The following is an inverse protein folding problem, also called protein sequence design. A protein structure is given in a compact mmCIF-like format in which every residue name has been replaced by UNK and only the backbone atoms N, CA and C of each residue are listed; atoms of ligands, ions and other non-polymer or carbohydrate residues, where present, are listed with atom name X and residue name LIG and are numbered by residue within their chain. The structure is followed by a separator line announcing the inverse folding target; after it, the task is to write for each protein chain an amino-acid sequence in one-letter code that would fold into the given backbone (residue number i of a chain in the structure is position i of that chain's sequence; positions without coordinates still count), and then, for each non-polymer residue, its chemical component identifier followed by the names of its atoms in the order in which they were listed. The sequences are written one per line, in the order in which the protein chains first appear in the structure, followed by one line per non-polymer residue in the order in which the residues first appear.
data_IF_533567151759
#
_entry.id   IF_533567151759
#
_cell.length_a   1.000
_cell.length_b   1.000
_cell.length_c   1.000
_cell.angle_alpha   90.00
_cell.angle_beta   90.00
_cell.angle_gamma   90.00
#
_symmetry.space_group_name_H-M   'P 1'
#
loop_
_entity.id
_entity.type
_entity.pdbx_description
1 polymer ?
#
# COMPACT_ATOMS: atom_id res chain seq x y z
N UNK A 1 3.71 -6.25 15.31
CA UNK A 1 2.62 -6.37 14.27
C UNK A 1 1.20 -5.77 14.38
N UNK A 2 0.38 -5.30 13.99
CA UNK A 2 -0.67 -4.53 13.99
C UNK A 2 -1.03 -4.40 15.43
N UNK A 3 -1.53 -3.47 16.25
CA UNK A 3 -1.78 -3.64 17.34
C UNK A 3 -2.97 -2.30 17.83
N UNK A 4 -4.49 -2.78 18.03
CA UNK A 4 -5.08 -2.19 18.06
C UNK A 4 -5.31 -1.39 19.77
N UNK A 5 -5.37 -0.07 19.52
CA UNK A 5 -5.62 0.68 20.95
C UNK A 5 -6.44 -0.28 21.66
N UNK A 6 -6.17 -0.57 22.88
CA UNK A 6 -6.83 -0.71 24.15
C UNK A 6 -7.89 0.00 24.76
N UNK A 7 -9.23 -0.63 24.04
CA UNK A 7 -10.32 0.48 24.34
C UNK A 7 -10.19 1.43 26.24
N UNK A 8 -9.67 2.18 25.88
CA UNK A 8 -9.83 2.96 27.43
C UNK A 8 -11.18 3.87 27.44
N UNK A 9 -11.81 3.00 28.58
CA UNK A 9 -12.78 2.71 28.92
C UNK A 9 -13.75 3.74 28.66
N UNK A 10 -14.54 4.66 27.22
CA UNK A 10 -15.86 5.12 27.04
C UNK A 10 -16.90 4.35 26.65
N UNK A 11 -17.82 4.19 27.34
CA UNK A 11 -19.00 3.49 27.20
C UNK A 11 -20.23 4.75 26.68
N UNK A 12 -19.80 4.06 25.23
CA UNK A 12 -20.51 4.99 23.60
C UNK A 12 -21.28 4.08 23.31
N UNK A 13 -23.04 3.79 23.68
CA UNK A 13 -23.79 2.84 23.35
C UNK A 13 -23.85 2.48 21.70
N UNK A 14 -23.91 1.79 21.41
CA UNK A 14 -23.84 0.64 20.05
C UNK A 14 -25.48 1.20 19.47
N UNK A 15 -25.62 1.58 18.75
CA UNK A 15 -26.92 2.00 17.64
C UNK A 15 -26.79 0.73 16.66
N UNK A 16 -27.47 -0.37 17.10
CA UNK A 16 -28.17 -1.61 15.87
C UNK A 16 -28.61 -0.70 14.57
N UNK A 17 -27.70 -0.63 13.74
CA UNK A 17 -28.73 -0.61 12.34
C UNK A 17 -28.88 -1.45 11.57
N UNK A 18 -30.02 -2.03 11.45
CA UNK A 18 -30.47 -2.70 10.91
C UNK A 18 -30.58 -2.27 9.25
N UNK A 19 -30.11 -3.65 8.43
CA UNK A 19 -29.87 -3.12 6.73
C UNK A 19 -31.20 -4.26 6.17
N UNK A 20 -31.88 -3.96 5.34
CA UNK A 20 -32.47 -4.35 4.75
C UNK A 20 -32.26 -4.27 3.21
N UNK A 21 -31.88 -5.74 3.00
CA UNK A 21 -31.57 -5.90 1.50
C UNK A 21 -32.98 -5.99 0.88
N UNK A 22 -33.00 -5.26 -0.31
CA UNK A 22 -34.27 -5.98 -1.16
C UNK A 22 -33.75 -5.94 -2.75
N UNK A 23 -33.51 -7.08 -3.36
CA UNK A 23 -32.53 -7.90 -4.45
C UNK A 23 -33.89 -7.42 -5.59
N UNK A 24 -33.78 -6.43 -6.49
CA UNK A 24 -34.35 -6.74 -7.75
C UNK A 24 -34.31 -7.24 -8.98
N UNK A 25 -34.22 -8.38 -9.10
CA UNK A 25 -33.37 -9.10 -10.61
C UNK A 25 -34.61 -8.52 -11.34
N UNK A 26 -34.22 -8.15 -12.86
CA UNK A 26 -34.77 -7.61 -13.88
C UNK A 26 -34.00 -8.10 -14.91
N UNK A 27 -34.49 -9.13 -15.64
CA UNK A 27 -33.58 -9.96 -16.66
C UNK A 27 -34.61 -8.94 -17.97
N UNK A 28 -33.45 -8.58 -19.62
CA UNK A 28 -34.46 -8.26 -20.53
C UNK A 28 -33.16 -8.50 -21.58
N UNK A 29 -33.61 -9.56 -22.31
CA UNK A 29 -33.07 -9.97 -23.59
C UNK A 29 -33.71 -9.17 -24.77
N UNK A 30 -32.69 -9.20 -26.26
CA UNK A 30 -33.18 -8.65 -27.36
C UNK A 30 -31.56 -8.91 -27.82
N UNK A 31 -31.99 -9.41 -28.88
CA UNK A 31 -32.28 -10.28 -30.68
C UNK A 31 -30.99 -9.39 -31.35
N UNK A 32 -30.01 -10.15 -32.13
CA UNK A 32 -29.10 -9.80 -32.63
C UNK A 32 -30.39 -9.76 -33.83
N UNK A 33 -29.48 -8.76 -35.27
CA UNK A 33 -29.15 -8.19 -36.97
C UNK A 33 -27.91 -8.14 -36.84
N UNK A 34 -27.88 -9.00 -37.67
CA UNK A 34 -26.52 -8.60 -38.27
C UNK A 34 -26.77 -7.74 -39.82
N UNK A 35 -26.32 -7.00 -40.56
CA UNK A 35 -26.34 -6.89 -42.17
C UNK A 35 -24.97 -5.77 -42.30
N UNK A 36 -23.97 -6.16 -43.33
CA UNK A 36 -23.65 -5.44 -44.73
C UNK A 36 -22.07 -4.83 -44.36
N UNK A 37 -20.77 -5.37 -45.08
CA UNK A 37 -19.89 -4.29 -45.44
C UNK A 37 -20.45 -3.62 -46.38
N UNK A 38 -19.58 -2.48 -47.13
CA UNK A 38 -19.62 -1.91 -48.27
C UNK A 38 -18.28 -1.61 -48.64
N UNK A 39 -17.34 -1.69 -49.60
CA UNK A 39 -15.95 -1.56 -49.71
C UNK A 39 -15.38 -0.31 -50.23
N UNK A 40 -15.03 0.36 -49.02
CA UNK A 40 -14.29 1.63 -49.21
C UNK A 40 -12.83 1.93 -49.50
N UNK A 41 -12.38 1.65 -50.65
CA UNK A 41 -11.18 2.89 -51.25
C UNK A 41 -10.39 2.81 -50.34
N UNK A 42 -9.00 2.17 -50.80
CA UNK A 42 -7.67 2.12 -50.34
C UNK A 42 -6.79 3.82 -50.10
N UNK A 43 -6.46 3.87 -49.20
CA UNK A 43 -5.87 5.01 -49.26
C UNK A 43 -4.03 5.00 -49.15
N UNK A 44 -3.12 5.76 -49.84
CA UNK A 44 -2.04 5.02 -49.70
C UNK A 44 -1.31 5.10 -48.22
N UNK A 45 -0.31 4.10 -48.11
CA UNK A 45 0.17 3.95 -46.86
C UNK A 45 0.88 5.62 -46.38
N UNK A 46 1.01 6.04 -45.60
CA UNK A 46 2.15 7.04 -45.24
C UNK A 46 2.64 6.21 -44.11
N UNK A 47 4.03 6.28 -44.19
CA UNK A 47 4.71 5.71 -43.19
C UNK A 47 4.61 6.46 -42.04
N UNK A 48 4.44 5.55 -41.35
CA UNK A 48 4.19 5.59 -39.62
C UNK A 48 5.59 5.66 -39.15
N UNK A 49 6.09 6.61 -39.07
CA UNK A 49 7.58 7.05 -38.11
C UNK A 49 7.21 7.10 -37.13
N UNK A 50 7.51 5.91 -36.28
CA UNK A 50 7.78 5.60 -34.98
C UNK A 50 7.72 6.65 -34.04
N UNK A 51 7.00 7.37 -33.22
CA UNK A 51 7.45 8.58 -32.59
C UNK A 51 8.95 8.09 -31.69
N UNK A 52 9.55 9.17 -31.53
CA UNK A 52 10.84 8.80 -30.91
C UNK A 52 10.40 9.08 -29.41
N UNK A 53 10.71 7.96 -28.39
CA UNK A 53 10.21 7.62 -26.88
C UNK A 53 10.38 9.24 -26.40
N UNK A 54 8.86 9.26 -25.61
CA UNK A 54 8.67 11.11 -25.11
C UNK A 54 9.92 10.94 -24.06
N UNK A 55 10.71 11.64 -23.24
CA UNK A 55 11.30 11.77 -22.41
C UNK A 55 10.82 11.63 -21.05
N UNK A 56 11.52 10.85 -20.32
CA UNK A 56 10.37 9.77 -19.12
C UNK A 56 10.00 11.38 -17.84
N UNK A 57 8.58 11.42 -17.96
CA UNK A 57 8.37 12.53 -17.62
C UNK A 57 9.10 12.96 -15.95
N UNK A 58 9.80 13.42 -15.90
CA UNK A 58 10.30 13.74 -14.29
C UNK A 58 9.01 13.79 -13.24
N UNK A 59 8.79 13.16 -12.50
CA UNK A 59 7.71 13.58 -11.38
C UNK A 59 8.17 15.20 -10.95
N UNK A 60 7.28 15.94 -11.34
CA UNK A 60 7.91 17.12 -9.70
C UNK A 60 6.68 17.37 -8.92
N UNK A 61 6.82 17.38 -7.90
CA UNK A 61 5.56 17.90 -7.16
C UNK A 61 5.57 19.34 -7.19
N UNK A 62 3.99 19.44 -7.17
CA UNK A 62 3.13 20.63 -7.39
C UNK A 62 3.55 21.72 -6.18
N UNK A 63 4.12 22.84 -6.43
CA UNK A 63 4.40 23.64 -5.50
C UNK A 63 2.88 24.03 -4.42
N UNK A 64 2.04 23.75 -4.67
CA UNK A 64 0.88 23.83 -3.92
C UNK A 64 0.81 22.81 -3.12
N UNK A 65 1.28 21.45 -3.66
CA UNK A 65 1.39 20.37 -2.60
C UNK A 65 2.40 20.35 -1.20
N UNK A 66 3.34 20.66 -1.96
CA UNK A 66 4.87 21.30 -0.94
C UNK A 66 4.46 21.95 0.04
N UNK A 67 3.56 23.24 -0.12
CA UNK A 67 3.53 24.53 0.59
C UNK A 67 2.25 23.97 1.68
N UNK A 68 1.13 23.16 0.84
CA UNK A 68 0.26 22.75 2.10
C UNK A 68 0.66 21.51 2.92
N UNK A 69 1.63 20.81 2.37
CA UNK A 69 2.38 19.65 3.29
C UNK A 69 2.68 20.64 4.39
N UNK A 70 3.60 21.71 4.36
CA UNK A 70 3.89 22.45 4.95
C UNK A 70 3.12 22.90 6.12
N UNK A 71 2.12 23.55 5.34
CA UNK A 71 1.14 23.79 6.39
C UNK A 71 0.67 22.71 7.54
N UNK A 72 0.40 21.62 7.12
CA UNK A 72 -0.29 20.48 7.16
C UNK A 72 0.59 20.31 9.02
N UNK A 73 2.08 20.22 8.46
CA UNK A 73 3.36 20.07 9.84
C UNK A 73 3.14 21.38 10.63
N UNK A 74 2.70 22.05 10.57
CA UNK A 74 2.55 23.42 10.94
C UNK A 74 1.29 23.58 12.22
N UNK A 75 0.38 22.78 11.88
CA UNK A 75 -1.02 22.59 12.45
C UNK A 75 -1.06 21.21 13.45
N UNK A 76 -0.18 20.34 12.86
CA UNK A 76 -0.54 18.78 13.44
C UNK A 76 0.99 18.61 14.29
N UNK A 77 1.02 18.69 15.44
CA UNK A 77 2.20 18.26 16.48
C UNK A 77 2.37 17.26 16.52
N UNK A 78 3.98 16.70 15.97
CA UNK A 78 4.20 14.99 15.72
C UNK A 78 4.77 14.99 14.13
N UNK A 79 5.60 13.98 14.21
CA UNK A 79 6.29 13.74 13.04
C UNK A 79 5.12 12.99 12.13
N UNK A 80 5.71 13.43 10.15
CA UNK A 80 4.54 13.16 9.64
C UNK A 80 5.61 13.11 8.39
N UNK A 81 5.45 12.47 7.21
CA UNK A 81 6.17 11.45 5.72
C UNK A 81 5.30 11.51 4.54
N UNK A 82 5.40 12.24 3.44
CA UNK A 82 4.60 11.81 2.82
C UNK A 82 5.79 11.58 1.33
N UNK A 83 5.72 9.98 0.62
CA UNK A 83 6.61 9.79 -0.09
C UNK A 83 6.06 9.11 -1.54
N UNK A 84 6.38 9.78 -3.35
CA UNK A 84 5.59 9.50 -3.93
C UNK A 84 6.41 8.95 -5.20
N UNK A 85 6.39 8.44 -5.68
CA UNK A 85 7.24 7.66 -7.06
C UNK A 85 5.72 7.52 -7.94
N UNK A 86 5.96 8.00 -9.76
CA UNK A 86 5.46 7.33 -10.67
C UNK A 86 6.03 5.57 -10.47
N UNK A 87 5.07 4.84 -10.44
CA UNK A 87 5.13 2.81 -11.13
C UNK A 87 5.87 2.78 -12.65
N UNK A 88 7.01 1.59 -11.68
CA UNK A 88 8.03 1.58 -12.92
C UNK A 88 9.13 2.73 -13.00
N UNK A 89 9.24 3.73 -12.15
CA UNK A 89 10.05 4.78 -11.81
C UNK A 89 11.17 4.43 -11.16
N UNK A 90 12.12 5.51 -10.78
CA UNK A 90 12.99 5.57 -10.11
C UNK A 90 13.07 6.67 -9.29
N UNK A 91 12.39 7.93 -9.56
CA UNK A 91 12.46 9.42 -9.12
C UNK A 91 11.62 8.98 -7.43
N UNK A 92 11.98 9.43 -6.38
CA UNK A 92 11.75 9.58 -5.28
C UNK A 92 11.31 11.01 -5.08
N UNK A 93 9.89 11.16 -4.69
CA UNK A 93 10.27 12.37 -3.82
C UNK A 93 9.57 12.37 -2.31
N UNK A 94 9.92 13.07 -1.70
CA UNK A 94 9.54 12.65 -0.47
C UNK A 94 9.32 14.21 0.33
N UNK A 95 8.04 14.47 1.30
CA UNK A 95 7.84 15.75 2.11
C UNK A 95 7.83 15.15 3.22
N UNK A 96 8.31 16.04 4.60
CA UNK A 96 8.03 16.28 6.40
C UNK A 96 9.47 15.27 6.39
N UNK A 97 9.34 14.72 8.09
CA UNK A 97 10.37 14.74 8.79
C UNK A 97 10.50 13.33 9.07
N UNK A 98 9.47 12.58 9.18
CA UNK A 98 9.50 11.44 9.43
C UNK A 98 9.76 10.13 8.36
N UNK A 99 10.78 9.52 8.46
CA UNK A 99 12.10 8.40 7.65
C UNK A 99 11.44 7.29 7.77
N UNK A 100 11.96 7.00 8.83
CA UNK A 100 11.89 5.21 8.97
C UNK A 100 11.37 4.67 10.21
N UNK A 101 10.82 3.87 10.41
CA UNK A 101 10.39 2.78 11.56
C UNK A 101 10.02 1.39 11.21
N UNK A 102 9.28 0.65 12.30
CA UNK A 102 9.08 -0.82 12.08
C UNK A 102 7.77 -0.79 10.90
N UNK A 103 7.38 -1.36 10.39
CA UNK A 103 7.03 -2.09 9.06
C UNK A 103 5.10 -2.21 9.84
N UNK A 104 5.18 -2.97 11.07
CA UNK A 104 4.20 -3.03 11.37
C UNK A 104 3.44 -3.81 10.06
N UNK A 105 2.09 -4.08 10.11
CA UNK A 105 1.54 -5.04 8.95
C UNK A 105 1.46 -4.67 7.31
N UNK A 106 2.11 -3.52 7.05
CA UNK A 106 2.94 -3.42 6.08
C UNK A 106 3.65 -4.63 5.66
N UNK A 107 4.72 -5.15 6.25
CA UNK A 107 5.29 -6.34 5.96
C UNK A 107 4.62 -7.36 5.26
N UNK A 108 3.13 -7.42 5.53
CA UNK A 108 2.49 -8.86 4.93
C UNK A 108 2.23 -9.08 3.69
N UNK A 109 2.20 -7.70 2.81
CA UNK A 109 2.39 -7.47 1.34
C UNK A 109 3.45 -8.32 0.72
N UNK A 110 4.75 -8.03 1.15
CA UNK A 110 5.64 -9.08 0.30
C UNK A 110 5.75 -10.27 0.99
N UNK A 111 5.42 -10.38 2.18
CA UNK A 111 5.21 -12.12 2.96
C UNK A 111 3.93 -12.68 2.06
N UNK A 112 2.98 -12.03 2.25
CA UNK A 112 1.46 -13.05 0.93
C UNK A 112 2.30 -12.89 -0.12
N UNK A 113 3.04 -12.22 -0.80
CA UNK A 113 3.60 -12.54 -2.13
C UNK A 113 4.69 -13.71 -2.02
N UNK A 114 5.69 -13.27 -1.19
CA UNK A 114 7.00 -14.93 -1.13
C UNK A 114 5.55 -16.29 -0.98
N UNK A 115 5.21 -16.00 0.11
CA UNK A 115 3.93 -17.44 0.30
C UNK A 115 2.92 -17.35 -0.82
N UNK A 116 2.23 -17.10 -1.27
CA UNK A 116 1.47 -16.91 -2.93
C UNK A 116 2.37 -17.53 -4.00
N UNK A 117 3.95 -17.51 -4.08
CA UNK A 117 4.81 -17.61 -5.02
C UNK A 117 4.89 -18.97 -4.69
N UNK A 118 4.90 -19.92 -3.48
CA UNK A 118 5.38 -21.23 -3.05
C UNK A 118 3.89 -21.99 -3.33
N UNK A 119 2.94 -21.47 -2.98
CA UNK A 119 1.81 -22.50 -2.82
C UNK A 119 0.74 -21.12 -3.39
N UNK A 120 0.38 -20.98 -4.66
CA UNK A 120 -0.79 -20.17 -4.93
C UNK A 120 -2.25 -20.22 -4.79
N UNK A 121 -2.87 -21.80 -4.95
CA UNK A 121 -3.72 -22.22 -4.40
C UNK A 121 -3.99 -22.72 -3.24
N UNK A 122 -3.37 -23.39 -2.50
CA UNK A 122 -3.52 -23.93 -0.70
C UNK A 122 -3.04 -22.70 0.19
N UNK A 123 -2.50 -21.32 -0.52
CA UNK A 123 -2.34 -20.40 0.64
C UNK A 123 -3.33 -19.12 0.54
N UNK A 124 -3.82 -19.42 -0.68
CA UNK A 124 -4.99 -17.71 -1.05
C UNK A 124 -6.41 -17.38 -0.31
N UNK A 125 -6.68 -18.29 0.78
CA UNK A 125 -7.69 -17.62 1.39
C UNK A 125 -6.86 -16.94 2.82
N UNK A 126 -5.81 -17.90 2.90
CA UNK A 126 -4.57 -17.29 4.01
C UNK A 126 -4.20 -16.00 3.88
N UNK A 127 -3.86 -15.95 2.72
CA UNK A 127 -2.81 -14.47 2.08
C UNK A 127 -4.64 -13.17 1.97
N UNK A 128 -5.56 -13.64 1.55
CA UNK A 128 -6.90 -12.62 1.33
C UNK A 128 -6.77 -12.72 2.87
N UNK A 129 -7.18 -13.42 3.97
CA UNK A 129 -7.01 -12.56 5.41
C UNK A 129 -6.04 -11.95 6.08
N UNK A 130 -5.18 -11.87 5.70
CA UNK A 130 -3.95 -11.22 5.86
C UNK A 130 -3.40 -9.90 5.19
N UNK A 131 -4.10 -10.09 3.73
CA UNK A 131 -4.04 -8.66 3.63
C UNK A 131 -5.73 -8.06 3.48
N UNK A 132 -6.33 -8.21 3.40
CA UNK A 132 -8.08 -7.54 3.79
C UNK A 132 -8.15 -6.90 4.96
N UNK A 133 -8.20 -8.29 5.89
CA UNK A 133 -8.53 -7.99 7.46
C UNK A 133 -7.34 -7.14 8.56
N UNK A 134 -6.04 -7.45 7.85
CA UNK A 134 -5.10 -7.72 8.44
C UNK A 134 -4.62 -8.54 9.60
N UNK A 135 -5.43 -9.67 9.34
CA UNK A 135 -5.31 -11.03 10.15
C UNK A 135 -3.87 -11.50 10.72
N UNK A 136 -3.43 -11.66 12.10
CA UNK A 136 -2.16 -11.79 12.71
C UNK A 136 -1.85 -13.09 12.43
N UNK A 137 -3.14 -14.40 12.87
CA UNK A 137 -2.95 -15.32 12.80
C UNK A 137 -2.78 -15.91 11.45
N UNK A 138 -3.14 -15.42 10.33
CA UNK A 138 -2.82 -15.49 8.81
C UNK A 138 -1.57 -15.41 8.63
N UNK A 139 -1.21 -14.09 8.63
CA UNK A 139 0.20 -13.85 8.27
C UNK A 139 1.32 -14.79 9.63
N UNK A 140 0.97 -15.36 10.46
CA UNK A 140 2.10 -15.97 11.00
C UNK A 140 1.64 -17.45 10.64
N UNK A 141 0.74 -17.89 9.48
CA UNK A 141 0.57 -19.11 9.12
C UNK A 141 1.03 -19.00 7.51
N UNK A 142 1.52 -17.81 7.05
CA UNK A 142 1.82 -17.52 5.85
C UNK A 142 3.43 -17.79 6.02
N UNK A 143 3.90 -17.31 7.12
CA UNK A 143 5.50 -17.10 7.56
C UNK A 143 6.17 -18.24 7.92
N UNK A 144 5.16 -19.53 9.15
CA UNK A 144 5.66 -20.24 8.82
C UNK A 144 5.56 -21.33 7.53
N UNK A 145 4.25 -21.37 6.89
CA UNK A 145 4.28 -22.04 5.59
C UNK A 145 5.79 -21.91 4.55
N UNK A 146 6.46 -20.97 4.79
CA UNK A 146 7.56 -20.12 4.13
C UNK A 146 8.60 -20.96 5.01
N UNK A 147 8.54 -21.58 6.09
CA UNK A 147 10.02 -22.34 6.69
C UNK A 147 9.84 -22.27 8.03
N UNK A 148 9.31 -20.70 8.71
CA UNK A 148 9.45 -20.35 9.77
C UNK A 148 10.96 -19.39 9.86
N UNK A 149 11.61 -18.37 10.77
CA UNK A 149 13.18 -18.22 11.22
C UNK A 149 13.26 -17.78 10.11
N UNK A 150 14.65 -17.96 9.66
CA UNK A 150 15.46 -17.20 8.87
C UNK A 150 15.24 -17.91 7.55
N UNK A 151 14.50 -18.77 7.02
CA UNK A 151 14.00 -19.00 5.74
C UNK A 151 12.81 -17.99 5.28
N UNK A 152 12.17 -17.72 6.18
CA UNK A 152 10.45 -17.48 5.84
C UNK A 152 11.86 -15.45 5.82
N UNK A 153 12.28 -15.18 6.73
CA UNK A 153 12.65 -13.79 6.33
C UNK A 153 13.63 -13.35 5.01
N UNK A 154 13.82 -14.72 4.56
CA UNK A 154 15.04 -14.52 3.52
C UNK A 154 14.19 -14.24 2.19
N UNK A 155 13.18 -15.68 2.02
CA UNK A 155 12.20 -15.53 1.41
C UNK A 155 11.27 -14.17 1.13
N UNK A 156 10.83 -13.61 2.12
CA UNK A 156 10.70 -11.92 2.20
C UNK A 156 11.67 -10.95 1.97
N UNK A 157 12.58 -11.11 2.28
CA UNK A 157 13.69 -10.03 1.73
C UNK A 157 13.82 -10.30 0.62
N UNK A 158 13.73 -11.70 -0.36
CA UNK A 158 14.28 -11.85 -1.79
C UNK A 158 13.43 -11.02 -2.72
N UNK A 159 11.74 -10.80 -1.92
CA UNK A 159 10.50 -9.72 -2.82
C UNK A 159 11.10 -8.68 -2.55
N UNK A 160 11.59 -8.22 -1.28
CA UNK A 160 12.17 -7.36 -0.89
C UNK A 160 13.06 -6.24 -2.54
N UNK A 161 14.19 -7.36 -2.45
CA UNK A 161 15.18 -7.35 -3.70
C UNK A 161 14.95 -7.22 -4.60
N UNK A 162 14.51 -8.35 -5.15
CA UNK A 162 13.74 -7.91 -6.34
C UNK A 162 13.11 -6.68 -7.02
N UNK A 163 12.48 -6.13 -5.37
CA UNK A 163 11.51 -4.47 -6.10
C UNK A 163 12.75 -3.95 -5.64
N UNK A 164 13.86 -3.76 -5.52
CA UNK A 164 14.60 -2.67 -5.69
C UNK A 164 15.70 -2.53 -3.81
N UNK A 165 14.66 -2.87 -3.09
CA UNK A 165 15.64 -2.62 -2.01
C UNK A 165 16.16 -3.88 -1.60
N UNK A 166 17.23 -2.70 -1.13
CA UNK A 166 18.74 -3.55 -0.81
C UNK A 166 19.33 -3.69 0.57
N UNK A 167 18.75 -2.61 1.34
CA UNK A 167 18.92 -2.28 2.71
C UNK A 167 18.44 -3.13 3.70
N UNK A 168 16.88 -3.52 3.90
CA UNK A 168 15.85 -3.44 4.62
C UNK A 168 16.03 -5.39 5.22
N UNK A 169 16.34 -5.09 6.75
CA UNK A 169 16.69 -6.58 7.13
C UNK A 169 15.63 -7.07 7.75
N UNK A 170 15.06 -8.00 7.49
CA UNK A 170 13.47 -8.57 7.79
C UNK A 170 13.54 -9.08 9.25
N UNK A 171 12.71 -8.41 9.79
CA UNK A 171 12.69 -9.20 11.63
C UNK A 171 13.88 -8.49 11.79
N UNK A 172 14.60 -7.62 11.21
CA UNK A 172 15.71 -6.66 12.33
C UNK A 172 16.70 -7.34 13.12
N UNK A 173 16.58 -9.04 12.31
CA UNK A 173 17.10 -10.09 12.96
C UNK A 173 18.99 -10.20 12.60
N UNK A 174 19.45 -9.11 11.99
CA UNK A 174 20.66 -9.14 12.29
C UNK A 174 21.26 -8.06 13.08
N UNK A 175 20.68 -7.16 13.90
CA UNK A 175 20.83 -6.21 14.50
C UNK A 175 20.78 -6.93 16.38
N UNK A 176 21.69 -6.74 16.65
CA UNK A 176 22.25 -7.10 18.00
C UNK A 176 21.29 -6.66 18.76
N UNK A 177 21.16 -5.53 18.83
CA UNK A 177 20.05 -4.63 20.21
C UNK A 177 18.68 -4.93 19.57
N UNK A 178 18.02 -6.18 18.64
CA UNK A 178 16.87 -6.32 18.62
C UNK A 178 15.80 -7.08 19.82
N UNK A 179 14.82 -6.91 20.27
CA UNK A 179 14.56 -6.85 21.65
C UNK A 179 13.58 -8.36 21.18
N UNK A 180 13.36 -8.89 19.95
CA UNK A 180 12.48 -10.43 19.76
C UNK A 180 13.87 -11.21 18.80
N UNK A 181 13.45 -12.44 18.93
CA UNK A 181 14.34 -13.24 18.14
C UNK A 181 13.28 -13.41 17.26
N UNK A 182 14.32 -14.25 15.95
CA UNK A 182 13.58 -14.58 14.44
C UNK A 182 12.73 -15.45 14.97
N UNK A 183 12.65 -16.29 15.78
CA UNK A 183 11.93 -17.14 15.96
C UNK A 183 10.91 -17.22 16.77
N UNK A 184 10.67 -15.50 17.67
CA UNK A 184 9.09 -14.81 17.87
C UNK A 184 8.04 -15.06 16.81
N UNK A 185 6.68 -15.44 17.17
CA UNK A 185 5.94 -14.93 16.41
C UNK A 185 5.73 -13.75 15.84
N UNK A 186 5.08 -13.47 15.05
CA UNK A 186 4.83 -12.02 14.38
C UNK A 186 6.35 -11.39 14.23
N UNK A 187 7.54 -11.78 14.45
CA UNK A 187 8.74 -10.97 14.09
C UNK A 187 8.91 -10.32 12.89
N UNK A 188 8.16 -10.63 11.77
CA UNK A 188 8.50 -9.83 10.54
C UNK A 188 7.76 -8.65 10.70
N UNK A 189 7.41 -8.55 11.64
CA UNK A 189 6.35 -6.96 12.02
C UNK A 189 7.39 -6.13 12.74
N UNK A 190 8.23 -6.38 12.95
CA UNK A 190 9.49 -5.95 13.66
C UNK A 190 10.05 -4.65 12.78
N UNK A 191 10.32 -5.40 11.25
CA UNK A 191 11.11 -5.06 10.58
C UNK A 191 11.26 -3.40 10.53
N UNK A 192 12.47 -2.94 10.69
CA UNK A 192 12.49 -1.22 9.97
C UNK A 192 12.83 -1.26 8.94
N UNK A 193 11.28 -0.69 8.58
CA UNK A 193 11.64 -0.25 7.08
C UNK A 193 11.35 0.93 6.61
N UNK A 194 12.36 1.95 5.96
CA UNK A 194 12.31 3.11 5.66
C UNK A 194 11.27 3.91 4.58
N UNK A 195 10.95 5.16 4.94
CA UNK A 195 9.81 5.58 3.86
C UNK A 195 10.17 5.53 2.50
N UNK A 196 11.29 5.45 2.15
CA UNK A 196 11.47 5.36 0.86
C UNK A 196 11.62 3.60 0.00
N UNK A 197 12.14 3.05 0.86
CA UNK A 197 12.34 1.93 0.48
C UNK A 197 10.83 1.22 0.41
N UNK A 198 9.86 1.63 1.08
CA UNK A 198 8.50 0.96 1.21
C UNK A 198 8.03 1.38 -0.26
N UNK A 199 8.28 2.73 -0.39
CA UNK A 199 7.82 3.15 -1.56
C UNK A 199 7.98 2.90 -2.67
N UNK A 200 9.70 2.21 -2.51
CA UNK A 200 10.28 1.74 -4.05
C UNK A 200 9.72 0.13 -3.93
N UNK A 201 9.08 -0.28 -2.84
CA UNK A 201 8.31 -1.26 -2.85
C UNK A 201 7.51 -1.46 -3.32
N UNK A 202 6.19 -0.95 -3.44
CA UNK A 202 5.16 -0.14 -3.63
C UNK A 202 5.11 0.53 -5.53
N UNK A 203 6.37 0.94 -5.47
CA UNK A 203 6.52 1.75 -7.20
C UNK A 203 6.75 0.62 -8.07
N UNK A 204 7.38 -0.76 -7.43
CA UNK A 204 7.91 -1.82 -8.11
C UNK A 204 6.87 -2.82 -7.94
N UNK A 205 5.91 -3.02 -6.69
CA UNK A 205 5.29 -4.48 -6.72
C UNK A 205 4.48 -4.89 -7.64
N UNK A 206 3.57 -3.98 -8.89
CA UNK A 206 2.88 -4.15 -9.77
C UNK A 206 3.70 -5.05 -11.38
N UNK A 207 5.01 -4.56 -10.72
CA UNK A 207 5.98 -5.29 -11.90
C UNK A 207 6.53 -6.60 -11.43
N UNK A 208 5.97 -7.17 -10.18
CA UNK A 208 6.93 -8.05 -9.57
C UNK A 208 6.17 -9.87 -10.23
N UNK A 209 7.02 -10.63 -10.32
CA UNK A 209 6.17 -11.54 -11.75
C UNK A 209 5.14 -12.20 -10.23
N UNK A 210 4.02 -12.87 -10.71
CA UNK A 210 3.13 -13.30 -9.77
C UNK A 210 2.42 -12.36 -8.70
N UNK A 211 2.92 -10.98 -8.69
CA UNK A 211 1.73 -9.93 -7.79
C UNK A 211 0.56 -9.69 -7.80
N UNK A 212 -0.01 -10.14 -9.06
CA UNK A 212 -1.47 -9.57 -9.29
C UNK A 212 -2.54 -9.52 -8.13
N UNK A 213 -2.69 -10.72 -7.91
CA UNK A 213 -3.10 -11.27 -6.62
C UNK A 213 -3.93 -10.98 -5.65
N UNK A 214 -1.64 -10.34 -5.56
CA UNK A 214 -1.44 -9.72 -3.88
C UNK A 214 -2.22 -8.14 -4.26
N UNK A 215 -1.96 -7.36 -5.48
CA UNK A 215 -2.36 -6.24 -5.52
C UNK A 215 -4.19 -5.82 -5.79
N UNK A 216 -4.50 -7.29 -6.38
CA UNK A 216 -6.34 -7.45 -5.83
C UNK A 216 -6.81 -7.74 -4.64
N UNK A 217 -5.80 -7.79 -3.70
CA UNK A 217 -6.18 -8.06 -2.17
C UNK A 217 -6.31 -6.75 -1.77
N UNK A 218 -5.29 -5.81 -1.91
CA UNK A 218 -4.68 -4.22 -1.61
C UNK A 218 -6.30 -3.69 -1.83
N UNK A 219 -6.74 -4.04 -3.17
CA UNK A 219 -8.25 -3.14 -3.34
C UNK A 219 -9.22 -3.65 -2.11
N UNK A 220 -9.45 -4.56 -1.50
CA UNK A 220 -10.40 -5.41 -0.33
C UNK A 220 -10.00 -5.10 0.32
N UNK A 221 -9.64 -3.96 1.28
CA UNK A 221 -9.36 -4.10 2.67
C UNK A 221 -10.10 -3.11 3.17
N UNK A 222 -11.01 -3.63 4.18
CA UNK A 222 -12.09 -3.85 5.33
C UNK A 222 -12.11 -2.31 5.46
N UNK A 223 -13.56 -2.01 5.78
CA UNK A 223 -14.22 -0.47 5.93
C UNK A 223 -13.66 -0.39 7.18
N UNK A 224 -13.07 -0.80 8.52
CA UNK A 224 -12.65 -0.72 9.68
C UNK A 224 -10.74 0.01 9.74
N UNK A 225 -10.59 -0.60 8.23
CA UNK A 225 -9.30 -0.06 7.83
C UNK A 225 -8.67 0.79 6.82
N UNK A 226 -9.88 1.42 6.44
CA UNK A 226 -10.48 2.24 5.25
C UNK A 226 -10.14 4.00 5.37
N UNK A 227 -8.85 3.83 6.30
CA UNK A 227 -8.72 5.32 6.26
C UNK A 227 -7.42 5.85 5.57
N UNK A 228 -6.95 7.14 5.62
CA UNK A 228 -5.86 7.69 4.57
C UNK A 228 -5.98 7.25 3.51
N UNK A 229 -5.27 6.46 2.53
CA UNK A 229 -5.20 6.08 1.34
C UNK A 229 -6.52 5.67 1.08
N UNK A 230 -7.53 4.69 1.58
CA UNK A 230 -8.53 4.14 1.31
C UNK A 230 -9.99 5.09 1.34
N UNK A 231 -9.41 6.66 1.27
CA UNK A 231 -10.17 7.80 0.65
C UNK A 231 -10.34 7.94 -0.88
N UNK A 232 -9.32 7.30 -1.74
CA UNK A 232 -9.18 7.10 -2.72
C UNK A 232 -9.69 6.44 -3.37
N UNK A 233 -10.56 6.50 -4.58
CA UNK A 233 -11.32 5.47 -5.52
C UNK A 233 -10.30 4.69 -6.06
N UNK A 234 -10.72 3.35 -6.30
CA UNK A 234 -9.42 1.95 -6.91
C UNK A 234 -8.06 2.31 -6.47
N UNK A 235 -7.86 2.92 -4.84
CA UNK A 235 -6.37 2.72 -4.43
C UNK A 235 -6.25 1.16 -4.00
N UNK A 236 -4.86 0.99 -3.79
CA UNK A 236 -4.74 -0.37 -3.43
C UNK A 236 -3.70 -0.58 -2.88
N UNK A 237 -4.00 -0.50 -1.13
CA UNK A 237 -2.98 -0.05 -0.15
C UNK A 237 -3.18 -0.92 0.98
N UNK A 238 -1.68 -0.99 1.68
CA UNK A 238 -1.64 -1.66 2.89
C UNK A 238 -1.52 -1.15 4.26
N UNK A 239 -2.39 -0.72 5.32
CA UNK A 239 -1.92 -0.09 6.90
C UNK A 239 -1.20 -1.16 7.57
N UNK A 240 -0.47 -0.50 8.58
CA UNK A 240 0.01 -0.95 9.76
C UNK A 240 0.15 0.09 10.92
N UNK A 241 -0.14 -0.24 12.01
CA UNK A 241 -0.37 0.54 12.99
C UNK A 241 0.30 0.02 14.24
N UNK A 242 0.92 0.83 15.33
CA UNK A 242 1.39 -0.26 16.55
C UNK A 242 1.98 0.92 17.22
N UNK A 243 1.70 0.28 18.58
CA UNK A 243 2.81 1.42 19.86
C UNK A 243 4.07 1.21 19.90
N UNK A 244 5.04 2.52 20.15
CA UNK A 244 6.29 2.12 20.09
C UNK A 244 6.51 1.36 21.63
N UNK A 245 7.30 0.49 21.85
CA UNK A 245 7.44 -0.44 22.89
C UNK A 245 7.88 0.13 24.57
N UNK A 246 8.17 1.23 24.13
CA UNK A 246 8.97 2.21 25.39
C UNK A 246 7.79 3.54 25.51
N UNK A 247 7.66 4.25 24.62
CA UNK A 247 7.19 5.46 24.58
C UNK A 247 5.06 5.07 24.80
N UNK A 248 5.05 3.75 24.32
CA UNK A 248 3.41 3.86 23.75
C UNK A 248 3.04 4.41 22.84
N UNK A 249 3.75 5.34 22.12
CA UNK A 249 3.23 5.96 21.17
C UNK A 249 3.49 5.76 20.03
N UNK A 250 2.29 5.84 19.11
CA UNK A 250 1.09 5.26 18.34
C UNK A 250 1.98 5.31 16.83
N UNK A 251 3.08 4.92 15.81
CA UNK A 251 3.02 4.77 14.43
C UNK A 251 2.14 4.73 13.63
N UNK A 252 1.37 5.00 12.80
CA UNK A 252 0.75 4.74 11.49
C UNK A 252 0.90 4.90 10.28
N UNK A 253 1.08 3.87 9.36
CA UNK A 253 1.74 3.96 8.49
C UNK A 253 0.68 3.09 7.17
N UNK A 254 0.89 3.68 5.90
CA UNK A 254 0.66 3.16 4.61
C UNK A 254 1.49 3.38 3.39
N UNK A 255 1.31 2.04 2.85
CA UNK A 255 1.63 2.48 1.51
C UNK A 255 0.79 1.88 0.32
N UNK A 256 0.96 2.19 -0.80
CA UNK A 256 -0.24 1.69 -2.03
C UNK A 256 0.47 2.19 -3.32
N UNK A 257 -0.70 2.09 -4.35
CA UNK A 257 -0.75 2.49 -5.96
C UNK A 257 -2.70 3.22 -5.64
N UNK A 258 -2.07 4.73 -6.22
CA UNK A 258 -3.29 5.58 -6.29
C UNK A 258 -3.59 5.57 -7.51
N UNK A 259 -4.40 5.91 -8.27
CA UNK A 259 -4.71 5.69 -9.73
C UNK A 259 -4.85 7.80 -10.11
N UNK A 260 -3.84 7.57 -11.27
CA UNK A 260 -3.88 9.13 -11.95
C UNK A 260 -4.38 8.77 -13.31
N UNK A 261 -4.45 10.18 -13.99
CA UNK A 261 -5.11 9.67 -15.30
C UNK A 261 -3.72 9.90 -16.31
N UNK A 262 -2.43 9.51 -15.77
CA UNK A 262 -1.20 8.46 -16.63
C UNK A 262 -1.07 7.65 -16.31
N UNK A 263 -1.60 6.67 -15.54
CA UNK A 263 -1.19 5.53 -14.79
C UNK A 263 -1.41 5.33 -13.35
N UNK A 264 -0.22 4.47 -12.78
CA UNK A 264 -0.41 4.45 -11.54
C UNK A 264 0.73 5.05 -10.26
N UNK A 265 -0.08 5.79 -9.11
CA UNK A 265 1.15 6.52 -8.23
C UNK A 265 1.45 5.49 -7.27
N UNK A 266 2.79 5.52 -7.30
CA UNK A 266 3.17 4.86 -5.85
C UNK A 266 3.34 5.78 -4.95
N UNK A 267 2.80 5.56 -3.41
CA UNK A 267 2.40 6.41 -2.10
C UNK A 267 3.01 5.40 -1.08
N UNK A 268 3.56 6.17 -0.11
CA UNK A 268 4.08 5.96 1.28
C UNK A 268 3.62 7.09 2.08
N UNK A 269 2.69 6.65 3.03
CA UNK A 269 3.06 7.92 4.41
C UNK A 269 2.91 6.97 5.64
N UNK A 270 3.54 7.62 6.42
CA UNK A 270 3.66 7.32 8.06
C UNK A 270 3.57 8.88 8.87
N UNK A 271 2.55 8.13 10.02
CA UNK A 271 2.07 10.05 10.82
C UNK A 271 2.52 8.58 12.43
N UNK A 272 3.16 10.00 13.28
CA UNK A 272 3.46 9.46 14.60
C UNK A 272 3.25 11.43 15.40
N UNK A 273 2.44 11.45 15.99
CA UNK A 273 1.59 12.33 17.00
C UNK A 273 2.46 13.05 17.68
N UNK A 274 2.73 13.65 18.09
CA UNK A 274 2.99 14.39 19.83
C UNK A 274 2.36 13.55 21.32
N UNK A 275 1.19 13.35 20.67
CA UNK A 275 0.18 12.81 21.28
C UNK A 275 0.47 11.56 21.78
N UNK A 276 0.74 10.88 20.58
CA UNK A 276 1.13 9.26 21.30
C UNK A 276 -0.13 8.40 20.84
N UNK A 277 -1.61 8.87 20.16
CA UNK A 277 -2.40 8.68 20.00
C UNK A 277 -2.65 7.84 19.16
N UNK A 278 -3.19 6.74 18.68
CA UNK A 278 -3.97 6.32 17.54
C UNK A 278 -4.62 7.27 16.63
N UNK A 279 -5.42 7.43 17.38
CA UNK A 279 -6.27 8.15 16.44
C UNK A 279 -5.96 9.63 15.80
N UNK A 280 -5.01 10.09 16.79
CA UNK A 280 -4.60 11.69 16.04
C UNK A 280 -3.50 11.22 15.25
N UNK A 281 -2.47 10.09 14.89
CA UNK A 281 -2.25 9.12 14.02
C UNK A 281 -3.19 8.98 12.42
N UNK A 282 -3.94 8.27 12.84
CA UNK A 282 -5.47 8.19 11.61
C UNK A 282 -5.80 9.68 11.49
N UNK A 283 -5.90 10.78 12.07
CA UNK A 283 -6.49 11.90 11.76
C UNK A 283 -5.31 12.58 10.78
N UNK A 284 -3.97 12.34 11.31
CA UNK A 284 -2.64 12.44 10.75
C UNK A 284 -2.81 12.39 8.98
N UNK A 285 -2.84 10.83 9.19
CA UNK A 285 -3.14 9.91 7.92
C UNK A 285 -4.14 10.61 6.86
N UNK A 286 -5.19 10.96 7.47
CA UNK A 286 -6.38 11.48 6.70
C UNK A 286 -5.99 12.49 6.03
N UNK A 287 -5.54 13.95 6.57
CA UNK A 287 -5.34 15.22 6.32
C UNK A 287 -4.17 15.10 5.29
N UNK A 288 -3.14 14.13 5.41
CA UNK A 288 -2.37 13.56 4.35
C UNK A 288 -2.65 13.62 3.32
N UNK A 289 -3.42 12.46 3.18
CA UNK A 289 -4.09 11.75 1.99
C UNK A 289 -5.43 12.41 1.29
N UNK A 290 -6.20 13.51 2.13
CA UNK A 290 -6.55 14.55 1.39
C UNK A 290 -5.90 15.71 0.91
N UNK A 291 -4.66 16.11 1.66
CA UNK A 291 -4.24 17.17 0.15
C UNK A 291 -3.53 16.34 -0.63
N UNK A 292 -2.72 15.34 -0.54
CA UNK A 292 -2.95 14.60 -1.73
C UNK A 292 -3.82 14.30 -2.87
N UNK A 293 -5.30 14.04 -2.42
CA UNK A 293 -5.90 14.11 -3.56
C UNK A 293 -6.17 15.52 -4.15
N UNK A 294 -6.14 16.98 -3.35
CA UNK A 294 -6.21 17.84 -3.88
C UNK A 294 -5.65 18.18 -5.60
N UNK A 295 -3.83 17.09 -5.45
CA UNK A 295 -2.94 17.21 -6.38
C UNK A 295 -3.19 16.23 -6.92
N UNK A 296 -3.24 14.66 -6.40
CA UNK A 296 -2.95 13.83 -7.36
C UNK A 296 -3.64 13.81 -8.86
N UNK A 297 -4.07 15.00 -9.53
CA UNK A 297 -4.86 15.15 -10.58
C UNK A 297 -3.45 15.96 -11.73
N UNK A 298 -2.32 16.06 -10.61
CA UNK A 298 -1.07 17.21 -11.05
C UNK A 298 0.14 16.23 -11.59
N UNK A 299 -0.12 14.95 -10.24
CA UNK A 299 1.33 14.03 -10.58
C UNK A 299 0.75 13.22 -11.70
N UNK A 300 2.44 12.49 -11.86
CA UNK A 300 2.16 11.61 -13.09
C UNK A 300 2.38 10.00 -12.58
N UNK A 301 1.36 9.56 -12.93
CA UNK A 301 1.58 7.77 -12.40
C UNK A 301 2.64 7.23 -13.51
N UNK A 302 2.99 6.19 -13.42
CA UNK A 302 3.69 5.32 -14.35
C UNK A 302 2.54 3.57 -14.34
N UNK A 303 3.40 2.72 -15.31
CA UNK A 303 3.09 1.43 -15.59
C UNK A 303 4.23 0.87 -15.69
N UNK A 304 4.26 -0.42 -15.42
CA UNK A 304 5.30 -1.65 -15.75
C UNK A 304 5.50 -1.67 -17.24
N UNK A 305 6.91 -1.60 -17.49
CA UNK A 305 7.41 -1.95 -18.72
C UNK A 305 7.24 -3.34 -19.46
N UNK A 306 6.44 -3.66 -20.62
CA UNK A 306 6.09 -4.74 -20.87
C UNK A 306 6.94 -5.53 -21.53
#
# INVERSE_FOLDING_TARGET
MSTDPTPTGRQGRRRLFLAVVTLLVSACAAHGAAVSTDPGLARPATDMVRPAPVPHSTLTLPSGLVAGFANLRAQLPGRMGLAVMAVGGDHVITLGDWTTGVAWSTIKVPLALAALRRDPVGLADVAQAAITASDNDAAQALWIALGGGEPAAEAVEAVLREAGDTTTDVADRHNPDARQSIDDPMVFGATQWSLVDQLRFAARLPCLHNASRVVDLMQQITDSQSWGLGSFVGAEYKGGWGPDDDTGAYLVRQFGLVPTWSGQLAVALAAQPDSGSYDDAVEMMDRMSALLSEHVHELHGGECER
#
